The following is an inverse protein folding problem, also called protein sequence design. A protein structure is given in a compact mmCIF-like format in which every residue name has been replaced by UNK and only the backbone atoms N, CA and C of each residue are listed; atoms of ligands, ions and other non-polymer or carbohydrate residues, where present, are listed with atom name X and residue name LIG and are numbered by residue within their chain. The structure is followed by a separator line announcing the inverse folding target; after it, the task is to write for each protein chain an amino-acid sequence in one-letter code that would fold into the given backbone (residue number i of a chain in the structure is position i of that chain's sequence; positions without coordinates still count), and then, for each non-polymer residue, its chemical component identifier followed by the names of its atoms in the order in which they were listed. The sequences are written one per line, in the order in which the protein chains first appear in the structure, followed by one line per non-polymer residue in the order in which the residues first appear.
data_IF_313113492704
#
_entry.id   IF_313113492704
#
_cell.length_a   1.000
_cell.length_b   1.000
_cell.length_c   1.000
_cell.angle_alpha   90.00
_cell.angle_beta   90.00
_cell.angle_gamma   90.00
#
_symmetry.space_group_name_H-M   'P 1'
#
loop_
_entity.id
_entity.type
_entity.pdbx_description
1 polymer ?
#
# COMPACT_ATOMS: atom_id res chain seq x y z
N UNK A 1 25.23 -9.30 14.60
CA UNK A 1 25.14 -7.96 14.99
C UNK A 1 25.88 -7.03 13.93
N UNK A 2 25.48 -6.42 13.11
CA UNK A 2 26.00 -5.14 12.13
C UNK A 2 25.92 -4.62 13.08
N UNK A 3 26.64 -3.47 13.06
CA UNK A 3 27.79 -2.70 14.33
C UNK A 3 26.73 -1.13 14.18
N UNK A 4 26.14 -1.02 15.13
CA UNK A 4 25.63 0.59 15.79
C UNK A 4 26.45 1.45 14.53
N UNK A 5 27.24 1.50 14.13
CA UNK A 5 28.59 2.63 13.32
C UNK A 5 27.85 2.33 11.78
N UNK A 6 27.77 1.20 11.28
CA UNK A 6 26.96 1.27 10.16
C UNK A 6 25.76 1.75 9.99
N UNK A 7 24.58 1.38 10.90
CA UNK A 7 23.53 1.73 11.33
C UNK A 7 23.25 3.37 11.28
N UNK A 8 24.10 4.13 12.08
CA UNK A 8 24.29 5.21 12.53
C UNK A 8 24.74 6.05 10.92
N UNK A 9 25.77 5.46 10.24
CA UNK A 9 25.93 6.57 8.95
C UNK A 9 25.10 6.32 7.77
N UNK A 10 24.36 4.95 7.68
CA UNK A 10 23.34 4.81 6.88
C UNK A 10 21.84 5.67 7.23
N UNK A 11 21.90 6.15 8.22
CA UNK A 11 20.55 6.80 8.53
C UNK A 11 20.78 8.31 8.91
N UNK A 12 21.84 8.71 8.83
CA UNK A 12 22.52 9.94 8.88
C UNK A 12 21.79 11.04 8.07
N UNK A 13 21.44 11.11 6.78
CA UNK A 13 20.45 11.78 5.99
C UNK A 13 19.27 12.01 6.86
N UNK A 14 19.32 11.25 7.79
CA UNK A 14 17.14 11.28 8.10
C UNK A 14 17.56 11.53 9.60
N UNK A 15 18.83 12.35 10.20
CA UNK A 15 18.40 12.73 11.41
C UNK A 15 18.00 13.99 11.57
N UNK A 16 17.42 14.38 12.66
CA UNK A 16 16.53 15.63 12.71
C UNK A 16 15.52 15.87 11.99
N UNK A 17 14.73 14.50 11.05
CA UNK A 17 13.87 14.41 10.52
C UNK A 17 12.26 13.97 10.86
N UNK A 18 11.77 14.78 11.78
CA UNK A 18 10.83 14.37 12.81
C UNK A 18 9.71 14.69 12.36
N UNK A 19 9.45 16.60 11.88
CA UNK A 19 8.07 16.71 11.30
C UNK A 19 7.64 15.87 9.91
N UNK A 20 6.85 15.46 9.54
CA UNK A 20 6.41 14.88 8.36
C UNK A 20 5.06 14.88 7.53
N UNK A 21 4.88 15.40 6.28
CA UNK A 21 4.12 15.92 5.84
C UNK A 21 3.65 14.54 4.79
N UNK A 22 2.20 13.91 4.79
CA UNK A 22 2.38 12.51 4.46
C UNK A 22 1.27 12.77 3.62
N UNK A 23 1.72 12.13 1.90
CA UNK A 23 0.39 12.49 0.65
C UNK A 23 0.45 10.90 0.51
N UNK A 24 -0.67 11.07 0.69
CA UNK A 24 -1.45 9.51 0.57
C UNK A 24 -2.44 9.56 -0.77
N UNK A 25 -1.93 8.39 -1.76
CA UNK A 25 -2.91 8.34 -3.03
C UNK A 25 -3.76 7.23 -3.20
N UNK A 26 -4.73 6.50 -3.30
CA UNK A 26 -5.67 5.17 -3.69
C UNK A 26 -4.57 5.16 -5.05
N UNK A 27 -4.06 3.52 -5.49
CA UNK A 27 -3.88 3.53 -6.85
C UNK A 27 -4.63 2.21 -7.28
N UNK A 28 -5.57 1.91 -7.84
CA UNK A 28 -6.89 0.95 -7.99
C UNK A 28 -6.08 -0.23 -9.08
N UNK A 29 -5.60 -1.49 -8.86
CA UNK A 29 -4.94 -2.49 -10.05
C UNK A 29 -5.57 -2.07 -10.50
N UNK A 30 -6.65 -2.25 -11.26
CA UNK A 30 -7.10 -1.82 -12.71
C UNK A 30 -6.73 -0.46 -13.55
N UNK A 31 -6.15 0.04 -12.68
CA UNK A 31 -5.53 1.78 -13.15
C UNK A 31 -4.69 1.97 -13.33
N UNK A 32 -3.73 2.53 -13.91
CA UNK A 32 -2.31 3.26 -13.87
C UNK A 32 -2.25 4.51 -14.53
N UNK A 33 -1.06 4.97 -14.01
CA UNK A 33 -0.87 6.31 -14.67
C UNK A 33 -0.32 6.52 -15.79
N UNK A 34 -0.38 7.53 -16.99
CA UNK A 34 -0.02 7.95 -17.71
C UNK A 34 1.26 7.64 -18.43
N UNK A 35 2.33 7.86 -17.15
CA UNK A 35 3.70 7.43 -17.14
C UNK A 35 4.42 6.16 -16.93
N UNK A 36 3.02 4.97 -16.33
CA UNK A 36 3.37 3.79 -15.99
C UNK A 36 2.16 3.26 -16.73
N UNK A 37 2.95 1.99 -16.92
CA UNK A 37 2.56 0.49 -17.64
C UNK A 37 1.66 -0.70 -16.85
N UNK A 38 2.22 -0.53 -15.63
CA UNK A 38 1.65 -1.38 -14.20
C UNK A 38 1.23 -0.95 -13.19
N UNK A 39 0.57 -1.02 -12.71
CA UNK A 39 0.19 -0.97 -11.04
C UNK A 39 1.38 -1.03 -10.04
N UNK A 40 2.03 -0.24 -9.19
CA UNK A 40 3.15 -0.32 -8.65
C UNK A 40 4.62 0.00 -9.16
N UNK A 41 4.74 0.56 -10.45
CA UNK A 41 5.93 0.70 -11.13
C UNK A 41 7.09 0.77 -10.08
N UNK A 42 8.01 0.68 -9.62
CA UNK A 42 9.00 0.86 -8.92
C UNK A 42 8.53 1.80 -7.72
N UNK A 43 9.62 2.22 -7.03
CA UNK A 43 9.56 3.16 -5.92
C UNK A 43 9.43 4.63 -6.55
N UNK A 44 8.36 4.90 -5.52
CA UNK A 44 8.09 6.85 -5.66
C UNK A 44 9.21 7.57 -6.39
N UNK A 45 9.94 8.02 -6.99
CA UNK A 45 10.62 9.20 -7.16
C UNK A 45 10.22 10.66 -7.36
N UNK A 46 11.09 11.60 -7.21
CA UNK A 46 10.79 13.02 -7.15
C UNK A 46 9.92 13.21 -8.64
N UNK A 47 10.28 12.71 -9.76
CA UNK A 47 9.47 12.90 -11.01
C UNK A 47 8.80 12.11 -11.48
N UNK A 48 8.20 10.80 -10.17
CA UNK A 48 7.09 9.85 -10.42
C UNK A 48 6.04 10.97 -10.31
N UNK A 49 4.60 10.63 -11.08
CA UNK A 49 3.17 11.12 -11.26
C UNK A 49 2.59 11.26 -10.06
N UNK A 50 2.35 11.81 -9.46
CA UNK A 50 1.66 11.25 -7.95
C UNK A 50 0.13 11.79 -7.93
N UNK A 51 -0.20 12.92 -8.73
CA UNK A 51 -1.39 13.14 -8.87
C UNK A 51 -1.42 13.90 -10.73
N UNK A 52 -2.41 12.70 -11.30
CA UNK A 52 -3.32 12.90 -12.83
C UNK A 52 -4.15 12.37 -13.02
N UNK A 53 -4.57 12.01 -14.18
CA UNK A 53 -5.53 11.21 -14.89
C UNK A 53 -4.88 9.81 -14.73
N UNK A 54 -6.23 8.81 -14.24
CA UNK A 54 -5.92 7.67 -14.41
C UNK A 54 -6.61 7.20 -15.92
N UNK A 55 -5.55 5.68 -16.51
CA UNK A 55 -5.62 4.82 -17.92
C UNK A 55 -6.09 3.62 -16.82
N UNK A 56 -6.78 3.00 -18.06
CA UNK A 56 -6.69 1.41 -17.93
C UNK A 56 -5.68 0.63 -17.81
N UNK A 57 -5.33 -0.08 -16.91
CA UNK A 57 -4.06 -0.77 -16.93
C UNK A 57 -3.86 -1.93 -18.14
N UNK A 58 -2.46 -1.57 -18.85
CA UNK A 58 -2.47 -2.58 -19.94
C UNK A 58 -2.40 -4.31 -19.71
N UNK A 59 -2.33 -4.50 -18.12
CA UNK A 59 -2.27 -6.27 -18.06
C UNK A 59 -3.01 -6.28 -15.98
N UNK A 60 -3.63 -6.86 -16.06
CA UNK A 60 -4.43 -7.67 -14.71
C UNK A 60 -4.48 -8.79 -14.85
N UNK A 61 -4.21 -9.37 -13.56
CA UNK A 61 -4.40 -10.63 -13.38
C UNK A 61 -5.84 -11.04 -13.16
N UNK A 62 -6.71 -12.15 -13.31
CA UNK A 62 -8.16 -12.18 -14.28
C UNK A 62 -8.44 -12.06 -12.74
N UNK A 63 -7.81 -12.54 -11.11
CA UNK A 63 -8.24 -13.20 -10.58
C UNK A 63 -7.97 -12.19 -9.30
N UNK A 64 -7.01 -11.25 -9.39
CA UNK A 64 -7.33 -9.61 -8.79
C UNK A 64 -8.23 -8.70 -8.27
N UNK A 65 -8.16 -8.36 -7.30
CA UNK A 65 -9.78 -7.55 -7.28
C UNK A 65 -9.83 -6.36 -6.69
N UNK A 66 -9.90 -4.94 -6.61
CA UNK A 66 -9.57 -4.02 -5.83
C UNK A 66 -10.48 -4.44 -4.78
N UNK A 67 -9.98 -3.81 -3.19
CA UNK A 67 -11.56 -3.76 -1.94
C UNK A 67 -11.61 -2.47 -1.64
N UNK A 68 -13.29 -2.32 -2.12
CA UNK A 68 -13.98 -1.00 -1.97
C UNK A 68 -13.54 -0.71 -0.53
N UNK A 69 -13.98 -1.40 0.89
CA UNK A 69 -14.30 -1.87 2.06
C UNK A 69 -12.96 -0.99 2.75
N UNK A 70 -11.40 -1.63 2.43
CA UNK A 70 -10.49 -0.24 2.84
C UNK A 70 -10.16 0.83 2.48
N UNK A 71 -10.71 1.82 3.26
CA UNK A 71 -10.73 3.32 3.05
C UNK A 71 -9.48 3.94 3.63
N UNK A 72 -9.04 5.53 2.75
CA UNK A 72 -8.07 5.87 2.85
C UNK A 72 -7.25 6.65 4.29
N UNK A 73 -8.69 6.53 5.02
CA UNK A 73 -8.52 6.69 6.39
C UNK A 73 -8.00 5.56 7.62
N UNK A 74 -8.33 4.46 7.07
CA UNK A 74 -8.10 3.19 7.78
C UNK A 74 -6.37 2.76 7.10
N UNK A 75 -5.82 3.47 6.07
CA UNK A 75 -4.74 3.43 5.41
C UNK A 75 -3.89 4.39 6.11
N UNK A 76 -4.54 5.52 6.50
CA UNK A 76 -3.85 6.97 6.95
C UNK A 76 -3.53 6.74 8.32
N UNK A 77 -4.86 6.04 9.30
CA UNK A 77 -4.23 5.74 10.34
C UNK A 77 -3.21 4.46 10.63
N UNK A 78 -3.16 3.78 9.93
CA UNK A 78 -2.41 2.77 9.87
C UNK A 78 -0.54 3.45 10.02
N UNK A 79 -0.74 4.14 8.90
CA UNK A 79 0.81 4.97 8.74
C UNK A 79 1.03 5.55 9.55
N UNK A 80 0.07 6.59 9.89
CA UNK A 80 0.07 7.73 10.59
C UNK A 80 0.60 7.07 12.76
N UNK A 81 -0.22 6.01 13.09
CA UNK A 81 0.43 4.94 14.17
C UNK A 81 1.82 4.77 14.40
N UNK A 82 1.90 3.88 13.26
CA UNK A 82 3.14 3.26 13.22
C UNK A 82 4.65 4.20 13.03
N UNK A 83 4.30 5.63 12.41
CA UNK A 83 5.08 6.35 12.30
C UNK A 83 5.41 7.10 13.57
N UNK A 84 4.21 7.52 14.56
CA UNK A 84 4.07 8.10 15.75
C UNK A 84 5.28 7.04 16.67
N UNK A 85 4.74 5.88 16.71
CA UNK A 85 5.34 5.01 17.33
C UNK A 85 7.20 4.59 17.20
N UNK A 86 7.46 5.08 15.55
CA UNK A 86 8.39 5.60 15.52
C UNK A 86 9.87 6.56 15.41
N UNK A 87 8.67 7.15 16.29
CA UNK A 87 9.32 8.94 16.48
C UNK A 87 9.30 10.39 15.80
N UNK A 88 8.57 9.99 14.54
CA UNK A 88 8.09 10.91 13.97
C UNK A 88 6.81 11.61 14.80
N UNK A 89 7.02 12.79 13.83
CA UNK A 89 5.29 14.05 13.89
C UNK A 89 4.53 13.90 12.74
N UNK A 90 4.07 13.35 12.44
CA UNK A 90 3.49 12.95 10.73
C UNK A 90 2.08 13.43 11.09
N UNK A 91 1.88 14.09 9.89
CA UNK A 91 0.23 14.29 9.79
C UNK A 91 -0.07 14.41 8.29
N UNK A 92 -1.67 13.96 8.11
CA UNK A 92 -2.11 13.55 6.38
C UNK A 92 -1.73 15.48 6.01
N UNK A 93 -1.68 15.53 4.54
CA UNK A 93 -1.86 16.35 3.48
C UNK A 93 -3.00 16.46 3.04
N UNK A 94 -4.01 17.55 3.35
CA UNK A 94 -5.13 17.36 3.68
C UNK A 94 -6.21 17.66 1.99
N UNK A 95 -5.11 18.86 1.94
CA UNK A 95 -5.25 19.34 0.39
C UNK A 95 -4.26 19.07 -0.60
N UNK A 96 -4.91 18.14 -1.76
CA UNK A 96 -4.10 17.90 -2.78
C UNK A 96 -5.08 18.62 -4.09
N UNK A 97 -4.29 19.11 -5.03
CA UNK A 97 -5.22 19.70 -6.03
C UNK A 97 -5.56 18.81 -7.04
N UNK A 98 -6.61 19.52 -7.80
CA UNK A 98 -7.61 18.38 -8.78
C UNK A 98 -6.59 16.95 -9.14
N UNK A 99 -7.25 16.16 -9.46
CA UNK A 99 -6.73 14.95 -10.07
C UNK A 99 -6.67 14.96 -11.35
N UNK A 100 -7.16 16.43 -12.30
CA UNK A 100 -7.03 16.86 -13.55
C UNK A 100 -5.80 17.42 -14.03
N UNK A 101 -4.96 17.77 -12.61
CA UNK A 101 -3.49 18.55 -12.50
C UNK A 101 -2.64 17.58 -12.65
N UNK A 102 -1.84 17.23 -13.51
CA UNK A 102 -0.66 16.19 -13.98
C UNK A 102 0.70 16.86 -12.55
N UNK A 103 0.82 16.30 -11.39
CA UNK A 103 1.74 16.75 -10.72
C UNK A 103 2.45 15.95 -10.59
N UNK A 104 3.72 15.80 -10.19
CA UNK A 104 5.03 15.08 -9.55
C UNK A 104 5.41 15.32 -8.34
N UNK A 105 6.06 14.23 -7.69
CA UNK A 105 6.25 14.54 -6.54
C UNK A 105 7.04 15.57 -6.38
N UNK A 106 7.93 15.87 -7.25
CA UNK A 106 9.11 16.95 -7.07
C UNK A 106 8.09 18.74 -7.29
N UNK A 107 6.90 18.42 -8.33
CA UNK A 107 6.09 19.48 -8.11
C UNK A 107 5.40 20.23 -6.90
N UNK A 108 4.75 19.19 -5.92
CA UNK A 108 3.98 19.11 -4.66
C UNK A 108 5.15 19.57 -3.52
N UNK A 109 5.90 18.85 -3.63
CA UNK A 109 7.10 19.40 -2.62
C UNK A 109 7.44 20.66 -2.60
N UNK A 110 7.80 21.19 -3.58
CA UNK A 110 8.30 22.37 -4.20
C UNK A 110 6.41 23.62 -3.87
N UNK A 111 5.55 23.00 -4.54
CA UNK A 111 4.17 23.78 -3.53
C UNK A 111 4.57 23.95 -1.97
N UNK A 112 4.28 22.97 -1.97
CA UNK A 112 3.62 22.61 -0.58
C UNK A 112 4.75 23.43 0.51
N UNK A 113 6.36 23.12 -0.16
CA UNK A 113 7.37 24.19 1.05
C UNK A 113 6.86 25.48 1.16
N UNK A 114 5.91 26.21 0.45
CA UNK A 114 5.70 27.39 0.31
C UNK A 114 4.13 27.89 1.30
N UNK A 115 3.74 26.97 2.04
CA UNK A 115 2.55 26.87 2.93
C UNK A 115 2.92 26.25 4.29
N UNK A 116 3.84 25.42 4.29
CA UNK A 116 4.57 25.14 5.17
C UNK A 116 6.45 24.56 4.97
N UNK A 117 6.73 26.08 5.46
CA UNK A 117 8.57 25.62 5.27
C UNK A 117 9.19 25.13 6.99
N UNK A 118 8.15 24.88 7.83
CA UNK A 118 8.77 23.87 9.14
C UNK A 118 8.54 22.53 8.42
N UNK A 119 8.24 22.06 7.80
CA UNK A 119 8.45 20.80 7.49
C UNK A 119 9.35 20.16 7.20
N UNK A 120 10.11 18.99 7.71
CA UNK A 120 11.70 18.30 7.78
C UNK A 120 11.50 17.51 6.71
N UNK A 121 10.31 17.07 6.28
CA UNK A 121 10.27 15.40 5.29
C UNK A 121 9.14 15.28 4.83
N UNK A 122 8.95 14.47 3.08
CA UNK A 122 7.63 14.57 2.59
C UNK A 122 7.42 13.14 2.53
N UNK A 123 6.71 11.94 2.85
CA UNK A 123 6.62 10.83 3.15
C UNK A 123 5.48 10.97 2.07
N UNK A 124 5.80 10.29 0.45
CA UNK A 124 4.38 9.72 -0.47
C UNK A 124 4.18 8.49 -0.24
N UNK A 125 2.75 8.07 -0.43
CA UNK A 125 2.39 6.98 -0.33
C UNK A 125 1.51 6.71 -1.69
N UNK A 126 1.88 5.31 -1.70
CA UNK A 126 0.60 4.42 -2.71
C UNK A 126 0.03 3.56 -2.22
N UNK A 127 -0.65 3.21 -2.50
CA UNK A 127 -1.83 1.71 -2.07
C UNK A 127 -2.65 1.07 -2.91
N UNK A 128 -3.04 -0.16 -2.88
CA UNK A 128 -3.84 -0.80 -3.50
C UNK A 128 -4.20 -1.86 -2.33
N UNK A 129 -5.47 -1.98 -1.75
CA UNK A 129 -6.41 -3.20 -1.22
C UNK A 129 -6.37 -3.59 -2.17
N UNK A 130 -6.19 -5.39 -2.53
CA UNK A 130 -5.84 -6.47 -3.39
C UNK A 130 -6.16 -7.80 -2.53
N UNK A 131 -7.26 -8.48 -3.36
CA UNK A 131 -7.72 -9.73 -2.97
C UNK A 131 -7.47 -10.57 -4.37
N UNK A 132 -7.06 -11.44 -4.22
CA UNK A 132 -6.84 -12.81 -5.28
C UNK A 132 -7.87 -14.31 -4.69
N UNK A 133 -8.58 -14.57 -5.73
CA UNK A 133 -9.54 -15.67 -5.72
C UNK A 133 -9.05 -17.05 -6.71
N UNK A 134 -9.18 -17.98 -6.17
CA UNK A 134 -8.22 -19.32 -6.66
C UNK A 134 -8.99 -19.77 -8.26
N UNK A 135 -9.97 -19.14 -8.26
CA UNK A 135 -10.58 -19.06 -10.17
C UNK A 135 -11.47 -17.60 -10.55
N UNK A 136 -11.00 -17.58 -11.57
CA UNK A 136 -12.00 -16.08 -11.36
C UNK A 136 -13.28 -16.50 -12.53
N UNK A 137 -13.82 -17.26 -12.50
CA UNK A 137 -14.93 -17.59 -12.48
C UNK A 137 -16.36 -17.33 -11.65
N UNK A 138 -15.82 -17.17 -9.88
CA UNK A 138 -16.54 -16.95 -8.76
C UNK A 138 -16.68 -15.73 -8.98
N UNK A 139 -15.93 -14.79 -9.88
CA UNK A 139 -15.96 -13.41 -9.52
C UNK A 139 -17.32 -12.72 -9.80
N UNK A 140 -17.33 -11.07 -8.67
CA UNK A 140 -18.40 -9.74 -9.51
C UNK A 140 -18.28 -9.56 -11.12
N UNK A 141 -19.03 -9.81 -11.55
CA UNK A 141 -19.26 -8.89 -12.96
C UNK A 141 -17.99 -7.69 -13.11
N UNK A 142 -17.51 -7.63 -14.01
CA UNK A 142 -16.50 -6.52 -14.15
C UNK A 142 -15.36 -6.54 -12.79
N UNK A 143 -15.49 -7.19 -11.64
CA UNK A 143 -14.60 -7.27 -10.62
C UNK A 143 -12.81 -6.98 -11.19
N UNK A 144 -12.33 -7.18 -12.30
CA UNK A 144 -11.40 -6.45 -12.88
C UNK A 144 -11.40 -5.21 -13.28
N UNK A 145 -12.11 -4.29 -13.24
CA UNK A 145 -12.07 -2.91 -13.75
C UNK A 145 -12.47 -2.10 -12.44
N UNK A 146 -13.59 -2.71 -11.51
CA UNK A 146 -13.64 -1.58 -10.29
C UNK A 146 -13.16 -2.12 -9.74
N UNK A 147 -13.53 -1.13 -8.47
CA UNK A 147 -13.46 -1.81 -7.24
C UNK A 147 -14.84 -2.34 -6.41
N UNK A 148 -14.71 -3.49 -5.90
CA UNK A 148 -15.77 -4.40 -5.32
C UNK A 148 -15.77 -4.42 -3.88
N UNK A 149 -16.75 -4.59 -3.07
CA UNK A 149 -16.83 -4.78 -1.73
C UNK A 149 -16.58 -6.37 -1.28
N UNK A 150 -16.19 -6.33 -0.07
CA UNK A 150 -15.82 -7.44 0.52
C UNK A 150 -17.46 -8.80 0.58
N UNK A 151 -18.64 -7.99 0.82
CA UNK A 151 -19.72 -8.63 0.91
C UNK A 151 -20.31 -9.31 -0.43
N UNK A 152 -19.97 -7.76 -1.80
CA UNK A 152 -20.31 -8.48 -2.88
C UNK A 152 -19.30 -9.77 -3.18
N UNK A 153 -18.21 -9.69 -2.86
CA UNK A 153 -17.55 -10.86 -3.25
C UNK A 153 -18.09 -12.03 -2.38
N UNK A 154 -18.06 -12.51 -1.34
CA UNK A 154 -18.66 -13.28 -0.18
C UNK A 154 -19.60 -13.33 -1.39
N UNK A 155 -20.82 -12.73 -1.59
CA UNK A 155 -22.32 -13.35 -2.00
C UNK A 155 -21.90 -14.35 -3.78
N UNK A 156 -20.67 -13.67 -4.54
CA UNK A 156 -20.06 -14.19 -5.81
C UNK A 156 -19.76 -15.63 -5.25
N UNK A 157 -19.03 -15.83 -3.99
CA UNK A 157 -17.93 -17.04 -3.80
C UNK A 157 -19.04 -18.15 -3.38
N UNK A 158 -19.56 -17.76 -2.42
CA UNK A 158 -21.00 -18.89 -1.61
C UNK A 158 -22.21 -17.73 -1.89
N UNK A 159 -23.30 -17.97 -2.37
CA UNK A 159 -24.66 -17.60 -2.23
C UNK A 159 -25.57 -18.09 -1.29
N UNK A 160 -25.09 -19.12 -0.74
CA UNK A 160 -25.71 -20.06 0.48
C UNK A 160 -25.09 -19.59 1.68
N UNK A 161 -23.83 -19.23 1.98
CA UNK A 161 -22.97 -19.04 3.10
C UNK A 161 -23.33 -17.59 3.83
N UNK A 162 -22.91 -17.55 5.38
CA UNK A 162 -23.26 -16.39 5.83
C UNK A 162 -21.71 -16.79 6.28
N UNK A 163 -20.87 -17.34 5.73
CA UNK A 163 -19.25 -17.01 5.80
C UNK A 163 -18.14 -17.46 4.79
N UNK A 164 -17.22 -17.58 4.69
CA UNK A 164 -16.44 -18.34 3.83
C UNK A 164 -14.87 -17.63 2.90
N UNK A 165 -13.73 -17.57 3.21
CA UNK A 165 -12.64 -17.22 2.62
C UNK A 165 -11.63 -18.03 2.58
N UNK A 166 -11.32 -18.84 2.29
CA UNK A 166 -10.16 -19.55 2.28
C UNK A 166 -8.63 -18.22 2.48
N UNK A 167 -7.78 -18.62 3.28
CA UNK A 167 -6.58 -17.73 2.66
C UNK A 167 -5.62 -18.60 3.13
N UNK A 168 -4.77 -19.19 2.04
CA UNK A 168 -2.96 -19.79 2.16
C UNK A 168 -2.60 -19.29 1.13
N UNK A 169 -0.80 -20.03 1.11
CA UNK A 169 0.02 -18.77 0.29
C UNK A 169 0.14 -19.90 -1.18
N UNK A 170 -0.37 -21.04 -1.31
CA UNK A 170 -0.78 -22.00 -2.08
C UNK A 170 -1.25 -22.22 -3.04
N UNK A 171 -1.99 -20.77 -3.97
CA UNK A 171 -2.86 -21.24 -5.14
C UNK A 171 -3.50 -22.34 -5.53
N UNK A 172 -2.19 -23.46 -5.85
CA UNK A 172 -2.44 -24.81 -5.91
C UNK A 172 -3.08 -25.93 -5.20
N UNK A 173 -3.31 -25.20 -3.53
CA UNK A 173 -4.19 -26.16 -2.92
C UNK A 173 -5.58 -25.37 -2.18
N UNK A 174 -5.82 -24.26 -3.10
CA UNK A 174 -6.53 -23.50 -2.82
C UNK A 174 -7.86 -24.07 -2.94
N UNK A 175 -9.10 -24.73 -2.59
CA UNK A 175 -10.25 -25.04 -2.67
C UNK A 175 -10.68 -23.97 -4.25
N UNK A 176 -12.02 -24.52 -4.90
CA UNK A 176 -12.30 -24.03 -5.49
C UNK A 176 -13.28 -22.88 -5.00
N UNK A 177 -13.29 -21.45 -5.29
CA UNK A 177 -14.33 -20.21 -4.58
C UNK A 177 -13.72 -19.98 -3.28
N UNK A 178 -12.40 -20.16 -3.26
CA UNK A 178 -11.19 -19.21 -2.29
C UNK A 178 -11.02 -18.10 -2.62
N UNK A 179 -10.66 -17.10 -1.68
CA UNK A 179 -9.48 -16.39 -1.32
C UNK A 179 -8.46 -17.05 -1.53
N UNK A 180 -7.53 -16.40 -2.17
CA UNK A 180 -5.39 -17.16 -2.41
C UNK A 180 -4.94 -16.39 -1.34
N UNK A 181 -4.95 -15.24 -1.41
CA UNK A 181 -4.03 -13.71 -1.10
C UNK A 181 -5.06 -12.31 -0.46
N UNK A 182 -4.82 -12.19 0.39
CA UNK A 182 -5.54 -10.70 0.75
C UNK A 182 -4.05 -10.06 1.47
N UNK A 183 -3.50 -8.53 0.75
CA UNK A 183 -3.14 -7.51 1.03
C UNK A 183 -3.07 -6.45 0.99
N UNK A 184 -2.65 -5.27 1.21
CA UNK A 184 -2.55 -4.24 0.98
C UNK A 184 -0.87 -3.96 0.21
N UNK A 185 -1.11 -3.83 -1.09
CA UNK A 185 0.19 -3.16 -1.63
C UNK A 185 0.66 -1.54 -1.50
N UNK A 186 1.55 -1.65 -0.99
CA UNK A 186 1.79 -0.68 -0.88
C UNK A 186 3.60 0.33 -1.43
N UNK A 187 3.46 1.18 -1.69
CA UNK A 187 5.00 2.19 -2.01
C UNK A 187 5.09 3.03 -1.31
N UNK A 188 6.28 3.98 -0.84
CA UNK A 188 6.78 4.71 -0.49
C UNK A 188 7.94 5.27 -0.30
N UNK A 189 7.90 6.72 -0.40
CA UNK A 189 9.59 7.20 -0.40
C UNK A 189 9.35 8.54 0.35
N UNK A 190 10.41 8.66 1.34
CA UNK A 190 10.45 9.46 2.29
C UNK A 190 11.34 10.32 1.87
N UNK A 191 11.09 12.03 1.18
CA UNK A 191 12.80 12.47 1.10
C UNK A 191 12.12 14.09 2.23
N UNK A 192 13.48 14.44 2.37
CA UNK A 192 13.99 15.29 2.88
C UNK A 192 13.56 16.64 2.55
N UNK A 193 12.91 17.45 3.03
CA UNK A 193 12.16 18.54 2.42
C UNK A 193 13.09 19.95 2.20
N UNK A 194 14.49 19.85 2.75
CA UNK A 194 15.12 20.56 2.19
C UNK A 194 16.15 21.13 0.74
N UNK A 195 16.35 19.25 0.55
CA UNK A 195 17.13 18.66 -0.68
C UNK A 195 16.39 18.06 -1.92
N UNK A 196 15.09 17.47 -1.46
CA UNK A 196 14.43 16.64 -1.91
C UNK A 196 15.37 15.20 -1.86
N UNK A 197 16.31 15.02 -1.40
CA UNK A 197 17.14 14.03 -1.42
C UNK A 197 16.21 12.83 -0.66
N UNK A 198 15.74 11.73 -1.63
CA UNK A 198 14.94 10.15 -0.82
C UNK A 198 16.19 9.66 0.14
N UNK A 199 15.27 9.87 1.78
CA UNK A 199 16.17 9.40 2.70
C UNK A 199 15.98 7.91 2.70
N UNK A 200 14.56 7.45 2.70
CA UNK A 200 14.64 5.91 2.19
C UNK A 200 13.53 5.48 1.16
N UNK A 201 13.05 4.67 0.90
CA UNK A 201 12.25 4.17 -0.20
C UNK A 201 11.86 2.74 -0.15
N UNK A 202 10.96 2.64 -0.27
CA UNK A 202 9.78 1.03 0.35
C UNK A 202 9.12 0.72 -0.89
N UNK A 203 8.93 -0.21 -1.65
CA UNK A 203 8.08 -0.34 -2.23
C UNK A 203 7.67 -2.25 -2.24
N UNK A 204 6.76 -2.55 -1.64
CA UNK A 204 6.03 -3.74 -1.71
C UNK A 204 5.48 -4.26 -3.16
N UNK A 205 5.45 -3.51 -4.35
CA UNK A 205 4.78 -3.93 -5.54
C UNK A 205 4.86 -5.04 -6.03
N UNK A 206 4.31 -6.11 -5.65
CA UNK A 206 4.13 -7.08 -6.50
C UNK A 206 3.34 -7.80 -7.52
N UNK A 207 3.72 -7.02 -8.68
CA UNK A 207 3.48 -7.46 -10.27
C UNK A 207 4.30 -8.40 -10.38
N UNK A 208 3.48 -9.63 -10.98
CA UNK A 208 4.13 -10.75 -11.11
C UNK A 208 4.16 -11.82 -10.23
N UNK A 209 3.91 -12.36 -8.67
CA UNK A 209 3.98 -13.07 -8.30
C UNK A 209 5.46 -13.28 -7.52
N UNK A 210 6.19 -12.26 -7.70
CA UNK A 210 7.40 -12.56 -6.58
C UNK A 210 7.33 -11.46 -5.94
N UNK A 211 6.76 -11.82 -4.66
CA UNK A 211 6.62 -11.55 -2.97
C UNK A 211 8.01 -11.29 -2.64
N UNK A 212 8.74 -10.02 -2.43
CA UNK A 212 9.62 -9.31 -1.61
C UNK A 212 9.63 -10.34 -0.67
N UNK A 213 10.85 -10.39 0.10
CA UNK A 213 10.73 -11.42 1.34
C UNK A 213 10.68 -10.46 2.82
N UNK A 214 10.28 -9.52 2.40
CA UNK A 214 9.88 -8.62 3.25
C UNK A 214 8.20 -9.06 3.73
N UNK A 215 8.00 -9.41 4.64
CA UNK A 215 7.98 -10.19 6.15
C UNK A 215 7.03 -11.44 6.09
N UNK A 216 7.78 -12.21 5.67
CA UNK A 216 6.79 -13.59 6.59
C UNK A 216 6.14 -13.98 7.78
N UNK A 217 6.85 -12.90 8.65
CA UNK A 217 6.35 -12.73 9.85
C UNK A 217 5.16 -12.07 10.76
N UNK A 218 4.72 -11.08 9.26
CA UNK A 218 2.79 -10.60 9.40
C UNK A 218 2.24 -11.14 8.94
N UNK A 219 1.02 -11.33 10.54
CA UNK A 219 -0.34 -12.52 9.78
C UNK A 219 -0.98 -10.96 8.70
N UNK A 220 -1.79 -12.05 8.05
CA UNK A 220 -1.89 -13.69 7.91
C UNK A 220 -0.31 -13.93 7.12
N UNK A 221 0.57 -14.39 7.42
CA UNK A 221 1.21 -15.17 7.27
C UNK A 221 0.74 -15.87 6.37
N UNK A 222 1.68 -16.65 5.52
CA UNK A 222 2.27 -17.74 4.91
C UNK A 222 1.95 -19.12 6.30
N UNK A 223 0.22 -19.44 5.75
CA UNK A 223 -0.36 -20.52 6.75
C UNK A 223 -0.64 -21.73 6.16
N UNK A 224 -0.41 -22.94 6.33
CA UNK A 224 -0.44 -24.16 5.86
C UNK A 224 -1.87 -24.78 6.89
N UNK A 225 -2.69 -23.82 6.98
CA UNK A 225 -3.87 -24.16 7.81
C UNK A 225 -4.93 -23.09 7.13
N UNK A 226 -5.97 -23.58 6.73
CA UNK A 226 -7.61 -22.96 6.41
C UNK A 226 -8.13 -22.39 7.86
N UNK A 227 -8.65 -21.82 7.42
CA UNK A 227 -9.13 -20.42 8.45
C UNK A 227 -10.40 -19.99 7.58
N UNK A 228 -11.57 -20.06 8.31
CA UNK A 228 -12.70 -19.56 7.81
C UNK A 228 -12.74 -17.93 7.96
N UNK A 229 -13.27 -17.42 7.64
CA UNK A 229 -13.08 -16.04 7.62
C UNK A 229 -14.30 -15.08 6.95
N UNK A 230 -14.89 -13.81 7.18
CA UNK A 230 -15.82 -12.97 6.65
C UNK A 230 -15.13 -12.15 6.67
N UNK A 231 -16.44 -10.65 6.20
CA UNK A 231 -15.39 -9.80 5.47
C UNK A 231 -15.35 -9.14 6.62
N UNK A 232 -15.72 -8.79 7.54
CA UNK A 232 -14.91 -8.04 9.03
C UNK A 232 -13.79 -8.23 9.46
N UNK A 233 -13.06 -9.83 9.30
CA UNK A 233 -12.11 -10.40 9.77
C UNK A 233 -11.21 -10.05 7.90
N UNK A 234 -11.80 -10.00 7.37
CA UNK A 234 -10.91 -10.03 6.13
C UNK A 234 -10.16 -8.45 6.19
N UNK A 235 -10.91 -7.47 6.37
CA UNK A 235 -10.65 -6.17 6.68
C UNK A 235 -9.40 -6.08 7.88
N UNK A 236 -9.54 -6.56 9.13
CA UNK A 236 -9.20 -6.72 10.29
C UNK A 236 -7.97 -6.94 9.71
N UNK A 237 -7.66 -8.29 9.08
CA UNK A 237 -6.47 -9.41 8.87
C UNK A 237 -5.59 -8.23 7.90
N UNK A 238 -6.01 -7.35 7.21
CA UNK A 238 -5.50 -6.94 5.65
C UNK A 238 -4.60 -5.51 6.62
N UNK A 239 -5.48 -5.09 7.30
CA UNK A 239 -4.70 -3.78 8.36
C UNK A 239 -3.61 -4.32 9.56
N UNK A 240 -3.95 -5.61 10.08
CA UNK A 240 -2.66 -5.89 11.01
C UNK A 240 -1.78 -6.11 10.52
N UNK A 241 -1.76 -7.00 8.89
CA UNK A 241 -0.40 -7.80 8.17
C UNK A 241 -0.13 -5.78 7.34
N UNK A 242 -0.80 -4.51 7.20
CA UNK A 242 0.04 -3.38 6.62
C UNK A 242 0.41 -2.76 8.10
N UNK A 243 0.20 -2.53 9.34
CA UNK A 243 0.95 -1.90 10.62
C UNK A 243 2.11 -2.93 10.82
N UNK A 244 2.06 -4.55 10.63
CA UNK A 244 3.07 -5.26 10.96
C UNK A 244 4.17 -4.72 10.00
N UNK A 245 3.73 -4.97 8.65
CA UNK A 245 4.40 -4.87 7.58
C UNK A 245 5.14 -2.94 7.48
N UNK A 246 4.44 -2.13 7.67
CA UNK A 246 4.75 -0.34 8.04
C UNK A 246 5.96 -0.50 9.15
N UNK A 247 5.55 -1.35 10.41
CA UNK A 247 6.60 -1.47 11.84
C UNK A 247 8.30 -1.80 10.86
N UNK A 248 8.58 -2.76 9.83
CA UNK A 248 9.77 -3.26 9.47
C UNK A 248 9.94 -2.47 8.60
N UNK A 249 9.22 -1.55 7.54
CA UNK A 249 9.59 -0.91 6.34
C UNK A 249 9.67 0.49 6.53
N UNK A 250 9.38 1.02 8.33
CA UNK A 250 9.74 2.77 8.03
C UNK A 250 10.55 2.17 9.39
N UNK A 251 11.50 3.14 8.94
CA UNK A 251 12.79 3.51 9.76
C UNK A 251 12.69 3.91 10.47
N UNK A 252 13.18 4.25 11.88
CA UNK A 252 12.93 4.86 13.10
C UNK A 252 13.62 6.71 13.08
N UNK A 253 12.92 7.24 13.62
CA UNK A 253 13.25 8.74 13.74
C UNK A 253 14.45 8.86 14.63
N UNK A 254 15.59 9.68 13.59
CA UNK A 254 16.58 9.46 14.36
C UNK A 254 16.72 11.20 15.08
N UNK A 255 16.97 11.39 16.55
CA UNK A 255 17.67 12.75 17.20
C UNK A 255 18.80 13.36 16.30
#
# INVERSE_FOLDING_TARGET
MLGNREYAQKAAPARGVVRIAVFLQRWPHFLSRDDQNAAGDGFIRDQTLFLGPFKPADRINPRAMDVLDITDADIAQSIMEVMIDKGYDPYLVSVLPSPQEKLTTNSLMARYRLVDDEVDGFLFCYYTPTLFVANSTFLPEGANRRSVGLYELAGALDPSAADFIWSGQRQSQAPPRAITHAFIYFSMTLFNARNWQPLWMTADANVWGRIRPAIAECPPGPTDRDYWTDPAMVHRIMLRNLRCRLWHLIGDALP
#
